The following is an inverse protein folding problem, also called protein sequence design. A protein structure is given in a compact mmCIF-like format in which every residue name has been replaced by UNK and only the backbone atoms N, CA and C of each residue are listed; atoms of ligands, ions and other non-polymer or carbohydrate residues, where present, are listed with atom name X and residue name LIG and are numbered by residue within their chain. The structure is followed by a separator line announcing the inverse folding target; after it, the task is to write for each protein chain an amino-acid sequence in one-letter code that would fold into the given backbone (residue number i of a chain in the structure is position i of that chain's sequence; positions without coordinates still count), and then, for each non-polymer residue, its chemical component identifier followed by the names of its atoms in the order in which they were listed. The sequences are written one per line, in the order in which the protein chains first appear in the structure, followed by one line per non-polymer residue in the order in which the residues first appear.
data_IF_438138096449
#
_entry.id   IF_438138096449
#
_cell.length_a   1.000
_cell.length_b   1.000
_cell.length_c   1.000
_cell.angle_alpha   90.00
_cell.angle_beta   90.00
_cell.angle_gamma   90.00
#
_symmetry.space_group_name_H-M   'P 1'
#
loop_
_entity.id
_entity.type
_entity.pdbx_description
1 polymer ?
#
# COMPACT_ATOMS: atom_id res chain seq x y z
N UNK A 1 23.80 2.17 10.66
CA UNK A 1 22.09 1.55 10.04
C UNK A 1 21.52 1.95 10.95
N UNK A 2 21.01 3.01 10.52
CA UNK A 2 19.55 3.71 11.28
C UNK A 2 18.05 2.96 11.42
N UNK A 3 17.34 3.26 12.26
CA UNK A 3 15.91 2.49 12.30
C UNK A 3 15.25 2.73 11.01
N UNK A 4 15.07 3.89 10.39
CA UNK A 4 14.53 4.61 9.24
C UNK A 4 15.15 3.70 8.11
N UNK A 5 16.51 3.44 7.92
CA UNK A 5 17.14 2.91 6.72
C UNK A 5 16.51 1.05 6.89
N UNK A 6 16.80 1.11 7.90
CA UNK A 6 16.81 -0.48 8.55
C UNK A 6 14.65 -0.83 7.87
N UNK A 7 14.35 -0.06 8.45
CA UNK A 7 12.73 0.30 7.56
C UNK A 7 12.38 0.15 6.14
N UNK A 8 13.56 0.53 5.73
CA UNK A 8 13.02 1.12 4.01
C UNK A 8 13.42 0.00 3.53
N UNK A 9 15.02 -0.45 4.17
CA UNK A 9 14.74 -2.21 3.28
C UNK A 9 14.25 -3.36 4.11
N UNK A 10 13.64 -3.56 4.84
CA UNK A 10 12.67 -4.51 5.35
C UNK A 10 11.36 -4.28 4.11
N UNK A 11 11.38 -3.11 4.07
CA UNK A 11 9.91 -3.12 3.03
C UNK A 11 10.35 -3.00 1.56
N UNK A 12 11.35 -2.77 1.26
CA UNK A 12 11.81 -3.43 -0.45
C UNK A 12 12.01 -4.75 -0.77
N UNK A 13 12.63 -5.13 0.65
CA UNK A 13 12.33 -6.80 0.41
C UNK A 13 11.32 -7.33 0.47
N UNK A 14 10.12 -6.95 1.25
CA UNK A 14 8.50 -7.50 1.54
C UNK A 14 8.01 -7.25 0.30
N UNK A 15 8.70 -6.36 -0.92
CA UNK A 15 7.95 -5.69 -1.98
C UNK A 15 8.54 -7.11 -3.04
N UNK A 16 10.13 -7.31 -2.49
CA UNK A 16 10.79 -8.40 -4.11
C UNK A 16 9.97 -9.79 -3.77
N UNK A 17 9.78 -9.94 -2.23
CA UNK A 17 8.97 -10.97 -1.94
C UNK A 17 7.72 -11.14 -2.70
N UNK A 18 7.04 -9.92 -2.67
CA UNK A 18 5.12 -10.21 -3.51
C UNK A 18 5.61 -10.10 -5.17
N UNK A 19 6.78 -9.84 -5.41
CA UNK A 19 7.11 -9.62 -6.98
C UNK A 19 7.39 -11.65 -7.33
N UNK A 20 8.18 -11.90 -6.67
CA UNK A 20 8.11 -13.54 -6.62
C UNK A 20 7.04 -14.24 -6.39
N UNK A 21 6.17 -14.04 -5.79
CA UNK A 21 4.54 -14.65 -5.54
C UNK A 21 3.74 -14.28 -6.62
N UNK A 22 3.78 -13.21 -7.43
CA UNK A 22 3.35 -12.80 -8.54
C UNK A 22 4.01 -14.01 -9.86
N UNK A 23 4.90 -14.12 -9.59
CA UNK A 23 5.37 -15.04 -10.74
C UNK A 23 4.77 -16.43 -10.47
N UNK A 24 5.06 -16.71 -8.90
CA UNK A 24 4.14 -17.79 -8.65
C UNK A 24 3.00 -18.64 -9.01
N UNK A 25 2.23 -17.58 -8.53
CA UNK A 25 0.63 -17.25 -9.17
C UNK A 25 0.67 -17.15 -10.46
N UNK A 26 1.29 -16.65 -11.31
CA UNK A 26 1.04 -16.24 -12.90
C UNK A 26 1.50 -17.53 -13.26
N UNK A 27 2.68 -18.87 -13.12
CA UNK A 27 2.49 -19.90 -13.40
C UNK A 27 1.26 -20.88 -12.33
N UNK A 28 1.04 -20.53 -11.54
CA UNK A 28 -0.19 -21.33 -11.11
C UNK A 28 -1.17 -21.62 -11.96
N UNK A 29 -1.42 -19.82 -12.00
CA UNK A 29 -2.66 -19.27 -12.99
C UNK A 29 -2.79 -20.14 -14.22
N UNK A 30 -1.13 -20.38 -15.04
CA UNK A 30 -1.44 -20.89 -16.62
C UNK A 30 -1.68 -22.34 -16.45
N UNK A 31 -1.25 -22.87 -15.16
CA UNK A 31 -1.75 -24.61 -15.42
C UNK A 31 -2.74 -25.09 -14.80
N UNK A 32 -3.44 -23.82 -14.21
CA UNK A 32 -4.58 -23.68 -14.05
C UNK A 32 -5.92 -23.48 -14.94
N UNK A 33 -4.96 -22.50 -16.00
CA UNK A 33 -5.50 -22.66 -17.59
C UNK A 33 -5.65 -23.61 -18.55
N UNK A 34 -4.67 -24.58 -18.13
CA UNK A 34 -4.41 -25.76 -19.45
C UNK A 34 -5.04 -27.06 -18.58
N UNK A 35 -5.29 -26.48 -17.61
CA UNK A 35 -6.23 -27.70 -17.16
C UNK A 35 -7.91 -27.95 -17.24
N UNK A 36 -8.25 -26.40 -17.33
CA UNK A 36 -9.29 -25.84 -17.38
C UNK A 36 -10.06 -26.46 -19.00
N UNK A 37 -9.59 -26.78 -19.52
CA UNK A 37 -9.99 -27.26 -20.99
C UNK A 37 -10.00 -28.69 -20.99
N UNK A 38 -9.18 -29.80 -20.03
CA UNK A 38 -9.20 -30.80 -20.03
C UNK A 38 -10.50 -31.15 -19.32
N UNK A 39 -11.69 -31.95 -19.91
CA UNK A 39 -12.94 -32.24 -18.94
C UNK A 39 -14.12 -32.52 -19.60
N UNK A 40 -14.76 -33.20 -19.11
CA UNK A 40 -16.16 -33.42 -20.13
C UNK A 40 -16.91 -31.88 -20.54
N UNK A 41 -17.87 -32.25 -21.83
CA UNK A 41 -18.65 -31.05 -22.06
C UNK A 41 -18.51 -29.65 -21.64
N UNK A 42 -17.63 -29.10 -21.84
CA UNK A 42 -17.33 -27.66 -21.13
C UNK A 42 -17.18 -27.60 -19.63
N UNK A 43 -15.52 -27.92 -19.61
CA UNK A 43 -15.02 -27.71 -18.61
C UNK A 43 -14.86 -25.92 -18.15
N UNK A 44 -15.25 -25.38 -16.81
CA UNK A 44 -15.33 -24.19 -16.43
C UNK A 44 -14.17 -23.61 -15.22
N UNK A 45 -12.94 -22.55 -15.30
CA UNK A 45 -12.21 -22.48 -14.49
C UNK A 45 -12.68 -22.23 -13.36
N UNK A 46 -12.25 -22.55 -11.99
CA UNK A 46 -12.88 -21.95 -10.67
C UNK A 46 -12.65 -20.68 -10.55
N UNK A 47 -11.28 -19.82 -11.33
CA UNK A 47 -11.01 -18.30 -11.29
C UNK A 47 -11.38 -18.04 -12.69
N UNK A 48 -12.47 -16.98 -12.92
CA UNK A 48 -12.20 -16.64 -14.24
C UNK A 48 -11.37 -15.41 -14.55
N UNK A 49 -10.65 -14.63 -13.81
CA UNK A 49 -9.85 -13.64 -14.39
C UNK A 49 -8.44 -13.78 -12.67
N UNK A 50 -7.68 -13.88 -13.51
CA UNK A 50 -6.35 -13.78 -12.81
C UNK A 50 -6.06 -12.80 -11.54
N UNK A 51 -6.83 -11.39 -11.44
CA UNK A 51 -7.45 -10.38 -10.31
C UNK A 51 -8.09 -11.36 -9.21
N UNK A 52 -8.57 -12.30 -9.21
CA UNK A 52 -9.89 -12.75 -8.58
C UNK A 52 -8.89 -14.28 -8.03
N UNK A 53 -8.04 -14.56 -8.88
CA UNK A 53 -7.05 -15.35 -7.99
C UNK A 53 -5.78 -15.12 -7.40
N UNK A 54 -5.06 -13.70 -7.75
CA UNK A 54 -3.77 -13.84 -7.01
C UNK A 54 -4.31 -11.72 -7.38
N UNK A 55 -4.06 -10.81 -6.07
CA UNK A 55 -5.02 -9.34 -6.11
C UNK A 55 -3.04 -8.76 -5.77
N UNK A 56 -2.54 -8.22 -6.69
CA UNK A 56 -1.09 -8.17 -6.40
C UNK A 56 -1.20 -6.34 -5.55
N UNK A 57 -2.09 -5.60 -6.03
CA UNK A 57 -2.34 -4.62 -5.66
C UNK A 57 -2.60 -4.23 -4.06
N UNK A 58 -3.48 -5.23 -4.05
CA UNK A 58 -3.92 -5.26 -2.35
C UNK A 58 -3.07 -5.57 -1.80
N UNK A 59 -2.13 -6.22 -2.30
CA UNK A 59 -0.87 -7.25 -1.41
C UNK A 59 -0.01 -5.61 -1.17
N UNK A 60 0.13 -4.99 -2.16
CA UNK A 60 1.13 -3.73 -2.50
C UNK A 60 1.11 -3.07 -1.14
N UNK A 61 -0.55 -2.72 -1.35
CA UNK A 61 -1.18 -1.94 -0.44
C UNK A 61 -1.19 -2.04 1.48
N UNK A 62 -0.89 -3.57 1.42
CA UNK A 62 -1.08 -3.98 2.86
C UNK A 62 0.48 -3.72 3.32
N UNK A 63 1.78 -3.97 2.54
CA UNK A 63 3.08 -3.70 2.93
C UNK A 63 3.73 -2.51 2.54
N UNK A 64 2.80 -1.29 2.08
CA UNK A 64 3.14 -0.22 2.37
C UNK A 64 2.31 0.84 3.57
N UNK A 65 1.29 0.08 3.55
CA UNK A 65 0.49 0.22 4.99
C UNK A 65 1.20 -0.24 6.38
N UNK A 66 1.83 -1.11 5.88
CA UNK A 66 2.71 -1.75 7.67
C UNK A 66 4.05 -1.07 8.00
N UNK A 67 4.74 -0.31 6.65
CA UNK A 67 5.87 0.70 6.95
C UNK A 67 6.06 2.23 7.37
N UNK A 68 4.47 2.41 7.39
CA UNK A 68 4.06 3.90 8.00
C UNK A 68 4.23 4.48 6.68
N UNK A 69 4.02 4.52 5.14
CA UNK A 69 4.56 5.06 3.89
C UNK A 69 3.44 6.49 4.32
N UNK A 70 3.22 7.40 4.94
CA UNK A 70 2.49 8.30 4.75
C UNK A 70 2.04 8.92 3.87
N UNK A 71 2.33 8.77 2.76
CA UNK A 71 2.91 8.82 1.42
C UNK A 71 0.90 8.35 0.45
N UNK A 72 0.97 6.91 1.44
CA UNK A 72 -0.14 6.40 0.44
C UNK A 72 -1.92 6.98 1.64
N UNK A 73 -1.86 8.10 1.52
CA UNK A 73 -3.16 8.53 2.04
C UNK A 73 -4.19 7.32 1.95
N UNK A 74 -4.84 7.22 3.10
CA UNK A 74 -5.65 5.82 3.33
C UNK A 74 -6.61 5.76 2.14
N UNK A 75 -7.06 4.95 1.59
CA UNK A 75 -8.47 4.52 1.08
C UNK A 75 -9.61 4.82 1.79
N UNK A 76 -8.89 5.53 2.77
CA UNK A 76 -10.03 6.55 3.24
C UNK A 76 -11.06 6.87 2.55
N UNK A 77 -12.79 6.74 3.08
CA UNK A 77 -13.50 7.58 2.23
C UNK A 77 -12.98 9.42 2.10
N UNK A 78 -13.14 9.82 1.11
CA UNK A 78 -12.99 11.54 1.00
C UNK A 78 -13.70 11.82 2.39
N UNK A 79 -14.94 11.44 3.13
CA UNK A 79 -15.27 11.95 4.17
C UNK A 79 -14.31 11.71 5.76
N UNK A 80 -13.17 10.79 5.41
CA UNK A 80 -12.63 10.01 6.25
C UNK A 80 -11.32 11.00 6.39
N UNK A 81 -10.70 11.42 5.35
CA UNK A 81 -9.67 12.39 4.69
C UNK A 81 -10.08 13.61 5.55
N UNK A 82 -11.36 14.25 5.32
CA UNK A 82 -11.64 15.86 5.72
C UNK A 82 -11.77 15.56 7.00
N UNK A 83 -12.09 14.54 7.70
CA UNK A 83 -12.15 14.86 9.43
C UNK A 83 -10.68 14.71 9.79
N UNK A 84 -10.04 13.78 9.04
CA UNK A 84 -8.13 14.25 9.60
C UNK A 84 -8.05 15.23 9.51
N UNK A 85 -7.78 15.85 8.36
CA UNK A 85 -7.56 17.36 7.96
C UNK A 85 -8.12 18.26 9.14
N UNK A 86 -9.41 17.88 9.36
CA UNK A 86 -10.04 19.09 10.05
C UNK A 86 -9.51 18.97 11.51
N UNK A 87 -9.29 17.55 12.18
CA UNK A 87 -8.88 17.57 13.29
C UNK A 87 -7.34 18.31 13.61
N UNK A 88 -6.41 18.20 12.55
CA UNK A 88 -4.85 18.25 12.42
C UNK A 88 -5.16 19.96 12.44
N UNK A 89 -6.28 20.38 11.38
CA UNK A 89 -6.45 21.87 11.44
C UNK A 89 -6.24 22.52 12.72
N UNK A 90 -7.67 21.76 13.25
CA UNK A 90 -7.82 22.51 14.93
C UNK A 90 -6.60 22.45 15.93
N UNK A 91 -5.65 21.31 15.41
CA UNK A 91 -4.59 21.29 16.55
C UNK A 91 -3.74 21.81 16.41
N UNK A 92 -3.20 22.49 14.97
CA UNK A 92 -2.50 23.34 14.15
C UNK A 92 -2.78 24.58 15.09
N UNK A 93 -3.73 25.21 14.80
CA UNK A 93 -4.39 26.68 15.45
C UNK A 93 -4.18 26.53 16.80
N UNK A 94 -4.54 25.49 17.75
CA UNK A 94 -4.12 25.62 19.20
C UNK A 94 -2.91 25.99 19.54
N UNK A 95 -1.97 25.22 18.53
CA UNK A 95 -0.75 25.33 18.96
C UNK A 95 0.18 26.16 18.40
N UNK A 96 -0.31 27.05 17.20
CA UNK A 96 0.14 28.20 17.05
C UNK A 96 -0.34 29.46 17.89
N UNK A 97 -1.75 29.58 18.41
CA UNK A 97 -2.53 30.32 19.27
C UNK A 97 -1.23 30.08 20.85
N UNK A 98 -0.67 29.19 21.08
CA UNK A 98 0.19 28.49 22.20
C UNK A 98 1.98 28.94 21.45
N UNK A 99 1.75 29.72 20.24
CA UNK A 99 3.08 29.97 20.31
C UNK A 99 3.84 28.74 20.69
N UNK A 100 4.07 26.75 19.95
CA UNK A 100 4.58 26.14 19.91
C UNK A 100 5.37 25.81 18.74
N UNK A 101 4.53 26.44 17.40
CA UNK A 101 5.16 26.27 16.26
C UNK A 101 5.70 27.21 15.52
N UNK A 102 6.84 27.06 14.91
CA UNK A 102 7.58 27.58 13.98
C UNK A 102 6.94 28.07 12.53
N UNK A 103 6.73 28.89 12.10
CA UNK A 103 5.80 29.38 11.03
C UNK A 103 6.66 29.11 9.81
N UNK A 104 8.37 29.73 10.05
CA UNK A 104 9.75 29.57 9.35
C UNK A 104 10.24 28.57 9.32
N UNK A 105 10.36 28.04 9.86
CA UNK A 105 10.97 26.36 10.36
C UNK A 105 11.62 26.24 8.37
N UNK A 106 10.33 26.49 7.71
CA UNK A 106 10.69 25.60 6.26
C UNK A 106 12.01 26.82 5.65
N UNK A 107 12.46 27.37 6.11
CA UNK A 107 13.23 28.84 5.47
C UNK A 107 14.70 28.65 5.70
N UNK A 108 14.79 27.79 6.93
CA UNK A 108 15.99 27.59 7.32
C UNK A 108 16.94 26.81 6.83
N UNK A 109 16.19 25.57 5.93
CA UNK A 109 16.63 24.17 5.50
C UNK A 109 16.78 24.19 4.10
N UNK A 110 16.69 25.97 3.72
CA UNK A 110 17.05 26.35 2.59
C UNK A 110 18.40 27.25 1.77
N UNK A 111 19.03 27.91 3.17
CA UNK A 111 20.14 28.54 3.31
C UNK A 111 21.90 27.32 3.47
#
# INVERSE_FOLDING_TARGET
MTWSEYHLRLEAYQLRQLERQTDLATQAWMNQTVQATTGKKNPKPKYRKFKKFFDREAYEHQIRQRFGDDYLGATSSRRQASQIFMQRFKEFKRLQKLGRIDMTAWRREAD
#
